data_IF_354790826588
#
_entry.id   IF_354790826588
#
_cell.length_a   1.000
_cell.length_b   1.000
_cell.length_c   1.000
_cell.angle_alpha   90.00
_cell.angle_beta   90.00
_cell.angle_gamma   90.00
#
_symmetry.space_group_name_H-M   'P 1'
#
loop_
_entity.id
_entity.type
_entity.pdbx_description
1 polymer ?
#
# COMPACT_ATOMS: atom_id res chain seq x y z
N UNK A 1 -7.27 40.47 14.10
CA UNK A 1 -7.07 38.56 14.95
C UNK A 1 -6.25 38.58 13.30
N UNK A 2 -4.80 38.46 13.48
CA UNK A 2 -4.38 37.19 12.54
C UNK A 2 -4.88 36.23 13.10
N UNK A 3 -4.45 35.49 11.92
CA UNK A 3 -5.67 33.22 12.28
C UNK A 3 -4.26 32.94 12.95
N UNK A 4 -4.65 32.28 13.65
CA UNK A 4 -3.38 31.41 14.49
C UNK A 4 -3.08 30.40 13.25
N UNK A 5 -2.33 30.61 12.91
CA UNK A 5 -1.24 29.91 11.85
C UNK A 5 -0.32 28.53 12.73
N UNK A 6 -0.84 27.42 12.64
CA UNK A 6 -0.50 26.39 13.39
C UNK A 6 1.63 26.64 13.28
N UNK A 7 2.13 26.79 14.13
CA UNK A 7 3.82 26.47 13.89
C UNK A 7 4.26 25.50 13.68
N UNK A 8 3.03 24.17 13.46
CA UNK A 8 3.95 23.39 12.97
C UNK A 8 2.96 22.95 12.04
N UNK A 9 3.82 22.86 10.65
CA UNK A 9 3.25 22.41 9.10
C UNK A 9 2.62 20.76 9.57
N UNK A 10 1.36 20.99 8.90
CA UNK A 10 0.52 20.06 8.91
C UNK A 10 1.13 18.37 7.54
N UNK A 11 1.71 17.04 8.84
CA UNK A 11 1.75 16.04 7.85
C UNK A 11 1.25 16.05 6.79
N UNK A 12 2.07 15.48 5.68
CA UNK A 12 1.25 15.37 4.30
C UNK A 12 1.98 13.90 3.81
N UNK A 13 0.52 13.31 3.40
CA UNK A 13 0.26 12.06 2.66
C UNK A 13 -0.01 11.48 1.26
N UNK A 14 0.06 10.71 0.65
CA UNK A 14 -0.09 10.19 -0.38
C UNK A 14 -0.43 9.13 -0.49
N UNK A 15 -1.59 8.88 -0.92
CA UNK A 15 -2.17 7.28 -0.51
C UNK A 15 -2.73 7.02 -2.48
N UNK A 16 -1.96 5.66 -2.93
CA UNK A 16 -2.39 5.13 -3.93
C UNK A 16 -3.07 4.40 -3.78
N UNK A 17 -4.20 4.31 -4.68
CA UNK A 17 -5.09 2.97 -4.02
C UNK A 17 -6.10 3.43 -2.95
N UNK A 18 -6.50 4.47 -2.51
CA UNK A 18 -7.46 4.57 -1.55
C UNK A 18 -8.69 4.49 -1.47
N UNK A 19 -9.04 3.99 -2.59
CA UNK A 19 -10.94 3.82 -3.01
C UNK A 19 -11.32 2.94 -2.20
N UNK A 20 -11.22 2.16 -1.27
CA UNK A 20 -11.60 0.84 -0.87
C UNK A 20 -10.46 0.17 -0.31
N UNK A 21 -10.98 -0.75 1.04
CA UNK A 21 -10.05 -1.88 1.64
C UNK A 21 -8.75 -0.68 2.65
N UNK A 22 -8.34 -1.56 2.91
CA UNK A 22 -7.10 -0.67 3.47
C UNK A 22 -6.36 0.38 3.67
N UNK A 23 -6.41 1.10 1.69
CA UNK A 23 -5.88 2.20 1.66
C UNK A 23 -7.26 2.91 1.92
N UNK A 24 -8.12 2.97 2.37
CA UNK A 24 -9.14 4.04 2.47
C UNK A 24 -9.39 4.06 4.25
N UNK A 25 -9.02 2.88 4.70
CA UNK A 25 -9.02 2.84 6.50
C UNK A 25 -7.65 3.39 6.85
N UNK A 26 -7.23 3.22 6.15
CA UNK A 26 -5.75 4.05 6.26
C UNK A 26 -5.63 5.97 5.73
N UNK A 27 -5.93 6.05 5.00
CA UNK A 27 -6.87 7.85 4.55
C UNK A 27 -7.34 7.98 5.67
N UNK A 28 -9.03 7.35 6.33
CA UNK A 28 -9.30 7.94 7.60
C UNK A 28 -8.32 8.08 8.93
N UNK A 29 -7.54 6.96 8.97
CA UNK A 29 -6.51 7.09 10.15
C UNK A 29 -5.92 8.30 10.03
N UNK A 30 -4.96 8.45 9.35
CA UNK A 30 -4.20 9.60 8.53
C UNK A 30 -4.86 10.88 8.82
N UNK A 31 -5.89 11.04 8.56
CA UNK A 31 -7.15 12.42 8.88
C UNK A 31 -7.44 12.43 10.20
N UNK A 32 -7.34 11.37 10.80
CA UNK A 32 -7.76 11.48 12.71
C UNK A 32 -6.40 12.21 13.08
N UNK A 33 -5.17 11.73 12.13
CA UNK A 33 -3.78 11.99 12.83
C UNK A 33 -3.55 13.40 12.54
N UNK A 34 -4.68 14.50 12.13
CA UNK A 34 -4.17 15.54 10.96
C UNK A 34 -3.56 15.89 10.14
N UNK A 35 -3.46 14.50 9.28
CA UNK A 35 -2.69 14.56 7.85
C UNK A 35 -3.29 15.57 6.97
N UNK A 36 -2.66 16.22 5.85
CA UNK A 36 -3.26 16.45 4.27
C UNK A 36 -2.84 15.59 3.67
N UNK A 37 -3.75 15.15 2.70
CA UNK A 37 -3.87 13.96 2.39
C UNK A 37 -4.32 14.00 0.47
N UNK A 38 -3.63 13.74 -0.05
CA UNK A 38 -3.74 13.16 -1.41
C UNK A 38 -4.21 11.78 -1.97
N UNK A 39 -5.20 11.45 -2.44
CA UNK A 39 -5.87 10.35 -2.26
C UNK A 39 -5.90 9.52 -4.20
N UNK A 40 -5.44 8.86 -4.54
CA UNK A 40 -5.47 8.83 -6.03
C UNK A 40 -5.97 7.00 -5.86
N UNK A 41 -6.97 7.15 -6.72
CA UNK A 41 -7.29 5.68 -7.47
C UNK A 41 -8.60 6.04 -8.94
N UNK A 42 -8.93 4.88 -9.37
CA UNK A 42 -9.76 4.73 -10.69
C UNK A 42 -11.32 5.30 -10.36
N UNK A 43 -11.17 4.45 -9.29
CA UNK A 43 -13.26 4.92 -8.69
C UNK A 43 -13.24 6.11 -8.26
N UNK A 44 -13.62 7.16 -9.29
CA UNK A 44 -14.06 8.56 -9.26
C UNK A 44 -15.20 8.59 -8.01
N UNK A 45 -16.47 7.91 -8.21
CA UNK A 45 -17.35 7.93 -6.99
C UNK A 45 -16.87 7.93 -5.89
N UNK A 46 -16.31 6.40 -5.35
CA UNK A 46 -15.63 6.05 -4.34
C UNK A 46 -14.80 6.77 -3.48
N UNK A 47 -13.89 7.33 -4.76
CA UNK A 47 -12.77 8.68 -4.28
C UNK A 47 -13.27 9.34 -3.43
N UNK A 48 -14.36 10.19 -4.11
CA UNK A 48 -14.99 11.81 -3.71
C UNK A 48 -15.87 11.45 -2.63
N UNK A 49 -16.64 10.03 -2.30
CA UNK A 49 -16.76 9.91 -1.22
C UNK A 49 -16.07 10.13 -0.18
N UNK A 50 -15.25 9.70 0.23
CA UNK A 50 -14.27 9.23 0.87
C UNK A 50 -13.71 10.82 1.42
N UNK A 51 -13.17 11.70 0.25
CA UNK A 51 -12.90 12.49 0.50
C UNK A 51 -13.66 13.82 1.03
N UNK A 52 -15.01 13.82 1.01
CA UNK A 52 -16.15 14.40 1.54
C UNK A 52 -16.56 13.78 2.87
N UNK A 53 -16.48 12.68 3.38
CA UNK A 53 -16.60 11.97 4.41
C UNK A 53 -15.36 12.68 5.59
N UNK A 54 -14.16 12.55 4.66
CA UNK A 54 -12.93 13.21 5.92
C UNK A 54 -13.31 14.45 6.09
N UNK A 55 -13.15 15.22 4.65
CA UNK A 55 -13.54 16.65 5.42
C UNK A 55 -14.48 17.07 5.94
N UNK A 56 -15.44 16.41 5.70
CA UNK A 56 -17.04 16.73 6.71
C UNK A 56 -17.05 16.19 8.54
N UNK A 57 -15.99 15.32 8.44
CA UNK A 57 -16.15 14.13 10.07
C UNK A 57 -15.56 15.11 11.20
N UNK A 58 -15.04 16.81 10.88
CA UNK A 58 -14.61 17.37 11.92
C UNK A 58 -13.06 17.05 12.38
N UNK A 59 -12.67 16.31 11.80
CA UNK A 59 -11.17 15.33 11.98
C UNK A 59 -9.87 17.26 11.34
N UNK A 60 -9.03 16.71 12.25
CA UNK A 60 -7.70 17.88 11.71
C UNK A 60 -7.31 18.11 10.44
N UNK A 61 -7.24 16.68 9.58
CA UNK A 61 -6.73 16.40 8.63
C UNK A 61 -7.45 16.75 7.31
N UNK A 62 -7.15 16.89 6.31
CA UNK A 62 -7.93 17.59 4.69
C UNK A 62 -7.80 16.52 3.58
N UNK A 63 -8.05 15.81 2.79
CA UNK A 63 -8.64 14.88 1.70
C UNK A 63 -8.57 15.31 0.21
N UNK A 64 -7.56 15.23 -0.68
CA UNK A 64 -8.00 16.51 -1.82
C UNK A 64 -7.72 14.72 -3.01
N UNK A 65 -8.75 14.25 -3.71
CA UNK A 65 -9.15 13.48 -4.77
C UNK A 65 -8.12 13.96 -6.29
N UNK A 66 -7.42 12.43 -6.71
CA UNK A 66 -7.06 12.56 -7.86
C UNK A 66 -7.49 11.17 -8.36
N UNK A 67 -8.13 11.47 -9.67
CA UNK A 67 -8.53 10.22 -9.99
C UNK A 67 -7.52 9.61 -11.34
N UNK A 68 -6.80 8.46 -11.03
CA UNK A 68 -5.99 8.13 -11.94
C UNK A 68 -5.94 6.68 -11.85
N UNK A 69 -5.67 6.06 -13.03
CA UNK A 69 -5.33 4.46 -13.37
C UNK A 69 -3.77 4.40 -13.23
N UNK A 70 -3.16 3.58 -12.23
CA UNK A 70 -1.86 3.26 -12.34
C UNK A 70 -1.15 2.76 -13.02
N UNK A 71 -1.81 2.42 -14.20
CA UNK A 71 -1.45 2.02 -15.45
C UNK A 71 -1.06 2.96 -16.47
N UNK A 72 -1.61 3.83 -16.29
CA UNK A 72 -1.20 5.14 -16.83
C UNK A 72 0.33 5.92 -16.50
N UNK A 73 1.31 4.68 -16.93
CA UNK A 73 2.81 5.40 -16.14
C UNK A 73 2.85 6.62 -16.21
N UNK A 74 2.73 7.14 -17.86
CA UNK A 74 3.47 7.55 -18.05
C UNK A 74 2.68 9.38 -17.72
N UNK A 75 1.63 9.12 -17.10
CA UNK A 75 1.07 10.84 -16.21
C UNK A 75 1.27 10.54 -15.21
N UNK A 76 2.23 9.63 -14.46
CA UNK A 76 2.72 10.01 -12.99
C UNK A 76 3.49 10.73 -12.48
N UNK A 77 4.84 10.97 -13.41
CA UNK A 77 5.53 12.90 -13.14
C UNK A 77 4.59 13.94 -12.86
N UNK A 78 4.19 14.26 -13.89
CA UNK A 78 2.94 15.38 -14.09
C UNK A 78 2.07 15.45 -13.07
N UNK A 79 1.77 14.51 -12.22
CA UNK A 79 0.83 14.11 -11.39
C UNK A 79 1.12 14.21 -9.75
N UNK A 80 2.52 13.62 -9.99
CA UNK A 80 2.57 13.97 -8.40
C UNK A 80 3.74 15.31 -8.77
N UNK A 81 3.88 16.04 -9.47
CA UNK A 81 4.53 17.52 -8.94
C UNK A 81 3.12 18.27 -8.75
N UNK A 82 1.90 17.90 -9.20
CA UNK A 82 0.62 18.41 -9.10
C UNK A 82 0.39 18.32 -7.84
N UNK A 83 0.39 17.29 -7.48
CA UNK A 83 -0.03 16.92 -5.90
C UNK A 83 1.16 17.37 -4.56
N UNK A 84 2.16 17.23 -4.93
CA UNK A 84 3.36 17.96 -4.09
C UNK A 84 3.21 19.22 -4.11
N UNK A 85 3.11 20.21 -4.89
CA UNK A 85 2.35 21.56 -5.40
C UNK A 85 1.15 21.76 -4.12
N UNK A 86 -0.18 21.17 -4.28
CA UNK A 86 -1.20 21.32 -3.93
C UNK A 86 -1.06 21.05 -2.53
N UNK A 87 -0.11 19.67 -2.03
CA UNK A 87 0.11 19.62 -0.35
C UNK A 87 0.65 20.46 0.29
N UNK A 88 1.77 21.24 -0.63
CA UNK A 88 3.16 21.90 -0.05
C UNK A 88 4.19 21.04 0.48
N UNK A 89 4.19 20.00 -0.30
CA UNK A 89 5.19 18.88 -0.47
C UNK A 89 4.73 18.03 0.36
N UNK A 90 5.52 16.75 0.63
CA UNK A 90 5.17 15.19 0.82
C UNK A 90 5.86 14.47 1.95
N UNK A 91 5.55 14.07 2.80
CA UNK A 91 6.48 13.45 4.44
C UNK A 91 6.18 11.86 4.14
N UNK A 92 4.90 11.31 3.92
CA UNK A 92 4.72 9.86 3.75
C UNK A 92 4.28 9.85 2.56
N UNK A 93 4.20 8.32 1.49
CA UNK A 93 3.99 8.04 0.80
C UNK A 93 3.20 6.54 0.85
N UNK A 94 2.62 5.87 0.51
CA UNK A 94 1.51 5.12 0.84
C UNK A 94 1.12 4.05 -0.94
N UNK A 95 1.39 3.20 -1.28
CA UNK A 95 1.50 2.11 -2.11
C UNK A 95 0.52 1.04 -2.09
N UNK A 96 -0.98 1.35 -1.89
CA UNK A 96 -1.96 0.19 -1.43
C UNK A 96 -2.59 0.17 -2.74
N UNK A 97 -2.80 0.40 -3.85
CA UNK A 97 -3.25 -0.19 -4.95
C UNK A 97 -2.77 -1.96 -5.37
N UNK A 98 -3.95 -2.33 -5.77
CA UNK A 98 -3.26 -3.76 -6.13
C UNK A 98 -4.97 -4.52 -6.38
N UNK A 99 -4.67 -5.43 -7.12
CA UNK A 99 -5.83 -6.56 -7.94
C UNK A 99 -5.51 -7.92 -7.43
N UNK A 100 -6.69 -8.73 -7.22
CA UNK A 100 -6.27 -10.17 -7.30
C UNK A 100 -7.42 -10.79 -8.35
N UNK A 101 -7.08 -10.87 -8.92
CA UNK A 101 -8.20 -11.81 -10.25
C UNK A 101 -7.39 -13.57 -10.44
N UNK A 102 -8.03 -14.44 -9.33
CA UNK A 102 -7.40 -15.74 -9.15
C UNK A 102 -8.07 -17.07 -10.43
N UNK A 103 -6.57 -17.20 -11.09
CA UNK A 103 -7.83 -18.22 -12.11
C UNK A 103 -8.18 -19.78 -11.35
N UNK A 104 -8.76 -20.11 -11.92
CA UNK A 104 -9.10 -21.48 -11.54
C UNK A 104 -7.96 -22.35 -10.65
N UNK A 105 -8.21 -23.61 -10.05
CA UNK A 105 -6.79 -24.17 -9.38
C UNK A 105 -6.14 -25.30 -10.67
N UNK A 106 -7.05 -24.98 -11.75
CA UNK A 106 -6.27 -25.68 -12.55
C UNK A 106 -6.34 -25.24 -14.33
N UNK A 107 -6.89 -23.14 -14.05
CA UNK A 107 -6.49 -22.53 -15.24
C UNK A 107 -5.51 -21.85 -15.12
N UNK A 108 -5.01 -21.22 -16.27
CA UNK A 108 -3.84 -20.46 -16.25
C UNK A 108 -4.67 -19.05 -17.02
N UNK A 109 -4.08 -18.04 -17.02
CA UNK A 109 -5.13 -17.08 -17.17
C UNK A 109 -4.00 -15.28 -17.21
N UNK A 110 -3.28 -15.88 -18.29
CA UNK A 110 -2.01 -14.74 -19.20
C UNK A 110 -2.82 -13.54 -18.66
N UNK A 111 -3.63 -13.21 -18.92
CA UNK A 111 -4.35 -11.71 -19.46
C UNK A 111 -4.43 -10.93 -17.29
N UNK A 112 -5.17 -12.29 -16.80
CA UNK A 112 -5.07 -11.89 -15.52
C UNK A 112 -3.90 -11.87 -14.56
N UNK A 113 -2.78 -12.80 -15.33
CA UNK A 113 -1.38 -12.19 -14.30
C UNK A 113 -1.14 -11.20 -14.96
N UNK A 114 -0.86 -10.85 -16.37
CA UNK A 114 -0.45 -9.41 -16.37
C UNK A 114 -1.46 -8.05 -15.75
N UNK A 115 -2.15 -8.13 -15.59
CA UNK A 115 -3.01 -7.40 -14.94
C UNK A 115 -2.59 -6.91 -13.89
N UNK A 116 -2.18 -8.18 -13.19
CA UNK A 116 -1.68 -8.56 -11.51
C UNK A 116 -0.52 -7.73 -11.51
N UNK A 117 0.91 -8.01 -12.29
CA UNK A 117 2.24 -7.77 -12.34
C UNK A 117 1.62 -6.05 -12.83
N UNK A 118 1.15 -5.24 -13.66
CA UNK A 118 0.81 -3.88 -14.20
C UNK A 118 0.11 -3.29 -12.81
N UNK A 119 -0.48 -3.57 -11.98
CA UNK A 119 -1.26 -3.40 -11.12
C UNK A 119 -0.31 -3.28 -9.89
N UNK A 120 0.08 -4.32 -9.53
CA UNK A 120 0.54 -4.59 -8.22
C UNK A 120 2.20 -4.19 -7.72
N UNK A 121 2.52 -4.06 -9.19
CA UNK A 121 4.65 -4.25 -9.29
C UNK A 121 4.43 -3.26 -9.83
N UNK A 122 4.55 -3.43 -11.54
CA UNK A 122 5.10 -1.75 -11.98
C UNK A 122 4.29 -0.59 -11.85
N UNK A 123 3.16 -0.66 -11.43
CA UNK A 123 2.46 0.80 -11.25
C UNK A 123 2.98 1.00 -9.56
N UNK A 124 3.66 0.49 -8.95
CA UNK A 124 4.33 0.57 -7.56
C UNK A 124 6.00 1.11 -8.38
N UNK A 125 6.43 0.16 -8.99
CA UNK A 125 7.71 1.40 -9.78
C UNK A 125 7.42 2.74 -10.75
N UNK A 126 6.83 3.10 -11.24
CA UNK A 126 6.08 3.78 -11.63
C UNK A 126 5.94 5.03 -10.14
N UNK A 127 4.93 5.17 -9.47
CA UNK A 127 5.15 5.91 -8.83
C UNK A 127 5.84 6.01 -7.44
N UNK A 128 6.68 5.20 -7.14
CA UNK A 128 8.02 5.04 -6.30
C UNK A 128 9.06 5.06 -5.94
N UNK A 129 9.24 5.40 -7.51
CA UNK A 129 10.76 5.95 -8.07
C UNK A 129 11.15 7.07 -8.06
N UNK A 130 10.14 8.04 -8.66
CA UNK A 130 10.07 9.58 -8.59
C UNK A 130 9.96 9.79 -7.29
N UNK A 131 8.92 9.26 -6.54
CA UNK A 131 8.81 9.17 -4.91
C UNK A 131 10.52 9.03 -4.00
N UNK A 132 10.82 8.15 -4.67
CA UNK A 132 12.23 7.71 -3.86
C UNK A 132 13.31 8.69 -4.08
N UNK A 133 13.78 8.92 -5.38
CA UNK A 133 14.43 10.46 -5.68
C UNK A 133 14.02 11.34 -4.81
N UNK A 134 12.87 12.01 -4.80
CA UNK A 134 12.57 13.40 -4.59
C UNK A 134 12.82 13.32 -2.59
N UNK A 135 12.63 12.23 -1.99
CA UNK A 135 12.84 11.86 -0.79
C UNK A 135 14.49 11.60 -0.50
N UNK A 136 15.09 11.00 -1.22
CA UNK A 136 16.59 11.00 -1.32
C UNK A 136 17.19 12.03 -1.22
N UNK A 137 16.42 12.98 -2.04
CA UNK A 137 17.35 14.70 -2.24
C UNK A 137 16.65 15.42 -1.03
N UNK A 138 15.92 15.09 -0.57
CA UNK A 138 15.52 15.71 0.67
C UNK A 138 15.78 15.40 1.81
N UNK A 139 16.76 13.96 1.74
CA UNK A 139 16.64 13.58 3.29
C UNK A 139 16.10 13.02 4.66
N UNK A 140 14.77 13.38 4.03
CA UNK A 140 13.63 13.22 4.74
C UNK A 140 12.55 12.58 3.90
N UNK A 141 11.64 11.70 4.30
CA UNK A 141 10.39 10.71 4.05
C UNK A 141 10.48 9.31 4.53
N UNK A 142 8.63 8.99 4.16
CA UNK A 142 8.99 7.59 4.64
C UNK A 142 7.68 7.03 3.36
N UNK A 143 8.40 6.04 2.93
CA UNK A 143 7.60 5.27 2.08
C UNK A 143 6.76 3.71 2.51
N UNK A 144 5.80 3.47 1.92
CA UNK A 144 4.87 2.17 2.16
C UNK A 144 4.45 1.60 1.63
N UNK A 145 4.73 0.26 1.43
CA UNK A 145 4.29 -0.85 -0.05
C UNK A 145 3.24 -1.78 0.87
N UNK A 146 2.02 -2.05 0.70
CA UNK A 146 1.20 -2.92 1.03
C UNK A 146 1.58 -4.50 -0.09
N UNK A 147 2.59 -5.46 0.52
CA UNK A 147 2.18 -6.71 0.19
C UNK A 147 1.85 -7.56 0.61
N UNK A 148 2.12 -8.52 0.79
CA UNK A 148 1.34 -10.23 1.18
C UNK A 148 2.03 -10.82 1.42
N UNK A 149 1.57 -11.55 2.97
CA UNK A 149 1.72 -12.92 2.98
C UNK A 149 1.94 -13.79 1.78
N UNK A 150 1.17 -13.36 0.83
CA UNK A 150 1.42 -14.05 -0.55
C UNK A 150 2.57 -14.46 -1.52
N UNK A 151 3.27 -13.09 -1.07
CA UNK A 151 4.50 -12.81 -1.34
C UNK A 151 6.35 -13.29 -0.52
N UNK A 152 5.61 -14.26 0.29
CA UNK A 152 6.75 -14.96 1.09
C UNK A 152 6.85 -16.46 0.04
N UNK A 153 6.03 -16.90 -0.28
CA UNK A 153 6.26 -17.68 -1.30
C UNK A 153 5.37 -18.74 -2.12
N UNK A 154 5.75 -19.07 -3.29
CA UNK A 154 4.63 -19.41 -4.23
C UNK A 154 3.72 -20.13 -3.93
N UNK A 155 2.53 -19.82 -3.95
CA UNK A 155 1.25 -20.93 -3.77
C UNK A 155 0.92 -21.29 -5.65
N UNK A 156 0.12 -23.00 -4.72
CA UNK A 156 -1.00 -23.71 -6.29
C UNK A 156 -1.84 -22.41 -6.49
N UNK A 157 -3.03 -21.74 -5.38
CA UNK A 157 -4.17 -21.07 -5.75
C UNK A 157 -3.94 -20.23 -6.84
N UNK A 158 -2.69 -18.92 -7.37
CA UNK A 158 -2.53 -17.88 -7.54
C UNK A 158 -1.24 -17.53 -8.19
N UNK A 159 -0.50 -17.95 -9.32
CA UNK A 159 1.00 -17.68 -9.16
C UNK A 159 1.30 -16.21 -9.69
N UNK A 160 0.50 -15.82 -10.54
CA UNK A 160 0.54 -14.49 -10.68
C UNK A 160 0.74 -13.41 -10.00
N UNK A 161 -0.41 -13.16 -9.02
CA UNK A 161 -0.58 -12.69 -7.41
C UNK A 161 0.92 -12.96 -6.52
N UNK A 162 1.26 -14.05 -6.31
CA UNK A 162 2.13 -14.67 -5.73
C UNK A 162 3.25 -13.61 -6.22
N UNK A 163 3.78 -14.15 -7.55
CA UNK A 163 4.82 -13.07 -7.98
C UNK A 163 4.46 -11.73 -8.01
N UNK A 164 3.48 -11.13 -8.12
CA UNK A 164 3.63 -9.73 -8.35
C UNK A 164 3.99 -9.12 -6.60
N UNK A 165 3.48 -9.70 -5.65
CA UNK A 165 3.81 -9.46 -4.28
C UNK A 165 5.15 -9.84 -3.89
N UNK A 166 5.36 -10.99 -4.56
CA UNK A 166 7.04 -11.32 -3.79
C UNK A 166 7.98 -9.94 -4.91
N UNK A 167 7.61 -9.64 -5.69
CA UNK A 167 8.32 -8.63 -6.57
C UNK A 167 8.41 -7.22 -5.66
N UNK A 168 7.01 -7.21 -5.63
CA UNK A 168 6.67 -5.82 -4.96
C UNK A 168 7.81 -5.86 -2.99
N UNK A 169 7.77 -6.84 -2.65
CA UNK A 169 8.23 -7.15 -1.27
C UNK A 169 9.64 -6.82 -1.80
N UNK A 170 10.55 -7.30 -2.68
CA UNK A 170 12.09 -7.46 -3.06
C UNK A 170 12.54 -5.73 -3.66
N UNK A 171 10.98 -5.21 -4.36
CA UNK A 171 11.63 -3.83 -4.68
C UNK A 171 11.73 -2.95 -3.39
N UNK A 172 10.93 -3.21 -2.56
CA UNK A 172 10.83 -2.13 -1.23
C UNK A 172 11.92 -2.64 -0.41
N UNK A 173 12.18 -3.89 -0.32
CA UNK A 173 13.79 -4.29 0.06
C UNK A 173 14.90 -3.16 -0.16
N UNK A 174 14.84 -3.31 -1.25
CA UNK A 174 15.87 -2.53 -2.63
C UNK A 174 16.05 -1.22 -1.93
N UNK A 175 14.73 -0.61 -1.92
CA UNK A 175 14.09 0.73 -1.63
C UNK A 175 15.12 1.14 -0.88
N UNK A 176 14.78 0.16 0.79
CA UNK A 176 14.88 0.39 2.23
C UNK A 176 16.29 0.66 2.04
N UNK A 177 17.14 -0.58 1.75
CA UNK A 177 18.77 -1.00 1.22
C UNK A 177 19.78 0.52 0.52
N UNK A 178 18.90 1.17 -0.14
CA UNK A 178 19.28 2.13 -1.12
C UNK A 178 18.83 3.75 0.06
N UNK A 179 18.32 3.78 0.23
CA UNK A 179 17.57 5.03 1.10
C UNK A 179 17.80 4.88 2.60
N UNK A 180 17.75 4.30 3.10
CA UNK A 180 18.46 4.45 4.57
C UNK A 180 19.35 5.16 4.94
N UNK A 181 20.53 5.15 4.18
CA UNK A 181 21.47 6.12 4.41
C UNK A 181 20.97 7.67 4.39
N UNK A 182 20.12 7.41 3.35
CA UNK A 182 19.44 9.06 3.25
C UNK A 182 18.50 9.72 4.26
N UNK A 183 17.93 9.02 5.43
CA UNK A 183 17.21 9.35 6.01
C UNK A 183 15.89 8.92 6.24
N UNK A 184 15.65 8.21 4.40
CA UNK A 184 14.38 7.55 4.83
C UNK A 184 13.80 6.51 4.86
N UNK A 185 12.96 5.90 5.54
CA UNK A 185 12.23 5.42 6.01
C UNK A 185 11.33 4.36 4.72
N UNK A 186 11.51 2.52 4.31
CA UNK A 186 11.21 2.16 3.86
C UNK A 186 10.25 0.73 4.73
N UNK A 187 8.91 0.76 4.58
CA UNK A 187 7.81 -0.11 5.47
C UNK A 187 7.17 -0.98 4.34
N UNK A 188 7.39 -2.11 4.49
CA UNK A 188 6.64 -3.27 3.66
C UNK A 188 6.39 -3.93 4.65
N UNK A 189 4.51 -3.83 4.31
CA UNK A 189 3.25 -4.70 4.96
C UNK A 189 3.01 -5.87 4.26
N UNK A 190 3.06 -7.05 5.03
CA UNK A 190 2.84 -8.21 4.80
C UNK A 190 1.69 -8.15 4.93
N UNK A 191 0.38 -8.17 4.30
CA UNK A 191 -1.01 -8.27 4.58
C UNK A 191 -1.30 -9.77 4.79
N UNK A 192 -1.89 -10.38 5.91
CA UNK A 192 -2.40 -11.98 5.74
C UNK A 192 -3.79 -11.46 5.43
N UNK A 193 -4.92 -11.70 6.14
CA UNK A 193 -6.28 -11.83 5.47
C UNK A 193 -7.08 -10.59 5.94
N UNK A 194 -7.55 -9.53 5.30
CA UNK A 194 -8.18 -8.44 5.43
C UNK A 194 -9.40 -8.73 4.99
N UNK A 195 -10.27 -8.02 5.31
CA UNK A 195 -11.94 -8.07 5.00
C UNK A 195 -12.16 -6.57 4.21
N UNK A 196 -11.86 -6.88 3.34
CA UNK A 196 -12.25 -6.12 1.41
C UNK A 196 -12.48 -6.91 0.48
N UNK A 197 -12.91 -5.84 -0.32
CA UNK A 197 -13.71 -6.37 -1.67
C UNK A 197 -12.67 -7.73 -2.19
N UNK A 198 -11.32 -7.29 -1.98
CA UNK A 198 -11.00 -8.48 -2.50
C UNK A 198 -10.47 -9.71 -1.75
N UNK A 199 -11.01 -9.74 -0.50
CA UNK A 199 -11.16 -11.38 0.06
C UNK A 199 -12.76 -11.49 -0.33
N UNK A 200 -13.26 -11.26 -1.02
CA UNK A 200 -14.87 -12.26 -1.51
C UNK A 200 -13.99 -12.91 -2.38
N UNK A 201 -13.09 -13.19 -2.99
CA UNK A 201 -12.61 -13.69 -3.76
C UNK A 201 -11.69 -14.89 -3.42
N UNK A 202 -11.35 -14.95 -1.85
CA UNK A 202 -10.61 -15.88 -1.65
C UNK A 202 -11.62 -17.32 -1.33
N UNK A 203 -11.09 -18.24 -1.68
CA UNK A 203 -11.73 -19.80 -1.74
C UNK A 203 -11.64 -20.01 -0.38
N UNK A 204 -10.35 -19.80 0.37
CA UNK A 204 -10.14 -19.99 2.01
C UNK A 204 -9.38 -19.02 2.63
N UNK A 205 -10.64 -18.41 3.46
CA UNK A 205 -10.11 -17.56 4.72
C UNK A 205 -9.59 -17.46 6.15
N UNK A 206 -8.29 -17.28 6.32
CA UNK A 206 -7.98 -17.76 8.01
C UNK A 206 -7.78 -16.34 8.41
N UNK A 207 -8.53 -16.68 9.50
CA UNK A 207 -8.16 -15.28 10.80
C UNK A 207 -8.53 -13.93 10.20
N UNK A 208 -9.23 -13.41 9.58
CA UNK A 208 -9.31 -11.73 8.58
C UNK A 208 -9.37 -11.67 9.88
N UNK A 209 -9.10 -10.20 9.80
CA UNK A 209 -9.07 -8.55 10.27
C UNK A 209 -9.68 -7.62 9.48
N UNK A 210 -10.39 -6.58 10.35
CA UNK A 210 -10.54 -5.36 9.21
C UNK A 210 -9.90 -4.57 8.94
N UNK A 211 -10.54 -4.04 7.89
CA UNK A 211 -9.48 -3.07 7.55
C UNK A 211 -8.76 -1.78 8.44
N UNK A 212 -10.18 -1.31 9.39
CA UNK A 212 -9.39 -0.23 10.25
C UNK A 212 -8.40 -1.05 11.26
N UNK A 213 -8.62 -2.50 11.59
CA UNK A 213 -7.43 -3.15 12.35
C UNK A 213 -6.45 -2.68 11.58
N UNK A 214 -6.07 -3.25 10.19
CA UNK A 214 -5.20 -3.29 9.58
C UNK A 214 -4.48 -1.66 9.21
N UNK A 215 -5.11 -0.84 9.09
CA UNK A 215 -4.82 0.71 9.40
C UNK A 215 -4.07 0.73 10.58
N UNK A 216 -4.45 0.36 11.75
CA UNK A 216 -4.00 0.91 13.01
C UNK A 216 -2.88 0.25 13.31
N UNK A 217 -2.67 -1.07 13.25
CA UNK A 217 -1.06 -1.77 12.97
C UNK A 217 -0.32 -1.40 12.27
N UNK A 218 -0.54 -0.48 10.69
CA UNK A 218 -0.09 -0.04 10.01
C UNK A 218 0.53 1.28 10.69
N UNK A 219 -0.64 2.23 11.08
CA UNK A 219 -0.43 3.60 11.36
C UNK A 219 0.95 3.42 12.46
N UNK A 220 0.94 2.61 13.10
CA UNK A 220 1.42 2.35 14.43
C UNK A 220 2.75 2.02 13.81
N UNK A 221 2.89 1.27 12.84
CA UNK A 221 4.46 0.99 12.17
C UNK A 221 4.82 1.93 11.92
N UNK A 222 4.27 2.88 10.86
CA UNK A 222 4.65 4.19 10.68
C UNK A 222 5.41 4.88 11.51
N UNK A 223 4.63 5.35 12.59
CA UNK A 223 5.16 6.10 13.79
C UNK A 223 6.77 5.76 14.45
N UNK A 224 6.37 4.35 13.93
CA UNK A 224 7.71 3.20 14.82
C UNK A 224 9.25 3.18 13.48
N UNK A 225 8.75 3.74 12.45
CA UNK A 225 9.79 3.57 11.87
C UNK A 225 10.23 2.26 11.81
N UNK A 226 9.36 1.60 11.85
CA UNK A 226 9.55 0.35 11.34
C UNK A 226 9.99 -0.02 9.65
N UNK A 227 10.65 -1.41 9.49
CA UNK A 227 11.07 -1.33 8.37
C UNK A 227 10.49 -2.63 7.71
N UNK A 228 9.39 -3.74 8.52
CA UNK A 228 9.03 -4.41 7.60
C UNK A 228 7.87 -4.97 8.62
N UNK A 229 6.54 -5.38 8.51
CA UNK A 229 5.26 -5.63 9.66
C UNK A 229 4.83 -7.04 8.66
N UNK A 230 3.95 -7.69 9.52
CA UNK A 230 3.26 -8.84 9.41
C UNK A 230 1.58 -8.06 9.86
N UNK A 231 0.65 -8.15 8.94
CA UNK A 231 -0.77 -7.55 9.77
C UNK A 231 -1.51 -8.83 9.12
N UNK A 232 -2.28 -9.04 10.56
CA UNK A 232 -2.54 -9.16 11.61
C UNK A 232 -0.68 -9.92 12.25
N UNK A 233 -0.04 -9.07 13.54
CA UNK A 233 1.40 -9.64 13.92
C UNK A 233 1.79 -11.71 13.74
N UNK A 234 0.67 -12.48 14.20
CA UNK A 234 1.02 -13.56 14.16
C UNK A 234 1.49 -14.48 13.17
N UNK A 235 0.90 -13.71 11.73
CA UNK A 235 1.40 -14.08 10.39
C UNK A 235 2.69 -13.97 10.35
N UNK A 236 3.66 -13.39 11.42
CA UNK A 236 5.13 -13.36 11.28
C UNK A 236 5.48 -15.03 11.90
N UNK A 237 5.02 -15.33 12.53
CA UNK A 237 5.26 -17.42 12.83
C UNK A 237 4.68 -17.91 11.82
N UNK A 238 3.28 -18.01 11.75
CA UNK A 238 3.31 -18.57 10.29
C UNK A 238 3.79 -18.77 9.64
N UNK A 239 4.37 -17.26 8.63
CA UNK A 239 5.08 -17.08 7.73
C UNK A 239 6.89 -17.84 7.79
N UNK A 240 7.38 -17.87 8.82
CA UNK A 240 8.04 -18.64 9.43
C UNK A 240 8.52 -19.94 9.16
N UNK A 241 7.59 -20.37 9.71
CA UNK A 241 7.21 -21.93 9.55
C UNK A 241 6.98 -22.13 7.72
N UNK A 242 6.16 -21.33 7.06
CA UNK A 242 5.71 -21.93 5.95
C UNK A 242 7.28 -21.52 4.94
N UNK A 243 7.80 -20.38 4.95
CA UNK A 243 8.72 -20.82 4.57
C UNK A 243 9.64 -21.53 4.35
N UNK A 244 10.10 -21.99 5.16
CA UNK A 244 11.15 -22.90 6.05
C UNK A 244 11.21 -24.30 5.81
N UNK A 245 9.56 -24.64 4.70
CA UNK A 245 9.10 -25.93 4.52
C UNK A 245 10.14 -26.55 3.66
N UNK A 246 10.34 -27.61 3.71
CA UNK A 246 11.00 -28.25 2.27
C UNK A 246 10.44 -28.00 1.11
N UNK A 247 11.29 -28.18 0.12
CA UNK A 247 10.19 -27.89 -1.29
C UNK A 247 9.16 -29.14 -1.80
N UNK A 248 10.18 -30.17 -1.30
CA UNK A 248 9.55 -31.81 -1.58
C UNK A 248 8.06 -32.31 -0.67
N UNK A 249 8.35 -30.81 0.18
CA UNK A 249 6.64 -31.60 1.44
C UNK A 249 6.14 -30.57 0.78
N UNK A 250 6.57 -29.26 0.68
CA UNK A 250 5.69 -28.17 0.18
C UNK A 250 4.98 -27.96 -0.73
N UNK A 251 5.59 -28.92 -2.00
CA UNK A 251 5.00 -28.93 -3.63
C UNK A 251 3.80 -29.92 -3.12
N UNK A 252 3.67 -30.74 -2.32
CA UNK A 252 2.46 -31.25 -2.13
C UNK A 252 1.29 -31.25 -1.29
N UNK A 253 1.49 -29.64 -0.94
CA UNK A 253 0.37 -29.30 -0.11
C UNK A 253 -0.18 -28.13 -1.24
N UNK A 254 -1.84 -28.39 -1.42
CA UNK A 254 -2.72 -27.43 -1.65
C UNK A 254 -3.14 -26.11 -0.73
N UNK A 255 -2.45 -24.90 -0.29
CA UNK A 255 -3.21 -23.71 -0.08
C UNK A 255 -2.59 -22.81 -0.16
#
# INVERSE_FOLDING_TARGET
MLPSTPLHPRPRALIVGASSGMGAALARRLAREGYALALVARRKRLLAALCKEINQSGVRGRAIAYVHDVRNFDEVPELLRRIVAELGGLDLAVYAAGVNSPPGLHAYNFEGDHQMLEVNLVGAFAWLDPIAAMFEAAHHGQIVGLSSVAGDRGRVGNPGYNASKAGLTSYLESLRNRLTRHGVNVLTVKAGFVETDMLKAAHKVMFPISAERAADEIFAAIRRHRQQIYTPWFWTWIMLAVRNIPSIVFRRMSF
#
